data_IF_921209415861
#
_entry.id   IF_921209415861
#
_cell.length_a   1.000
_cell.length_b   1.000
_cell.length_c   1.000
_cell.angle_alpha   90.00
_cell.angle_beta   90.00
_cell.angle_gamma   90.00
#
_symmetry.space_group_name_H-M   'P 1'
#
loop_
_entity.id
_entity.type
_entity.pdbx_description
1 polymer ?
#
# COMPACT_ATOMS: atom_id res chain seq x y z
N UNK A 1 -4.24 -9.17 4.24
CA UNK A 1 -2.95 -9.52 4.58
C UNK A 1 -2.87 -9.50 6.57
N UNK A 2 -2.76 -8.82 6.92
CA UNK A 2 -2.84 -8.17 8.55
C UNK A 2 -4.29 -9.08 9.33
N UNK A 3 -5.20 -8.86 8.83
CA UNK A 3 -6.35 -9.43 9.58
C UNK A 3 -6.45 -11.09 9.46
N UNK A 4 -5.82 -11.62 8.28
CA UNK A 4 -5.65 -13.00 8.40
C UNK A 4 -4.68 -13.43 8.95
N UNK A 5 -3.46 -12.64 9.03
CA UNK A 5 -2.38 -12.89 9.75
C UNK A 5 -2.87 -12.91 11.29
N UNK A 6 -3.11 -11.81 11.71
CA UNK A 6 -3.86 -12.05 13.13
C UNK A 6 -4.93 -12.97 14.02
N UNK A 7 -5.82 -13.57 12.82
CA UNK A 7 -6.88 -14.46 12.72
C UNK A 7 -6.43 -15.65 13.39
N UNK A 8 -4.49 -15.79 12.65
CA UNK A 8 -4.32 -17.36 12.60
C UNK A 8 -3.48 -17.18 13.67
N UNK A 9 -2.98 -15.99 14.12
CA UNK A 9 -2.16 -15.83 15.25
C UNK A 9 -2.72 -15.94 16.43
N UNK A 10 -4.04 -15.51 16.42
CA UNK A 10 -4.49 -15.48 17.95
C UNK A 10 -5.18 -16.91 17.80
N UNK A 11 -5.91 -17.67 17.12
CA UNK A 11 -6.21 -19.36 17.23
C UNK A 11 -4.81 -19.77 17.78
N UNK A 12 -4.10 -19.63 17.17
CA UNK A 12 -2.57 -20.34 17.89
C UNK A 12 -2.32 -19.75 19.64
N UNK A 13 -2.09 -18.28 19.59
CA UNK A 13 -2.16 -18.08 20.77
C UNK A 13 -3.04 -18.62 22.16
N UNK A 14 -4.85 -18.39 21.61
CA UNK A 14 -5.19 -19.08 22.90
C UNK A 14 -5.47 -20.54 23.16
N UNK A 15 -4.81 -21.16 21.86
CA UNK A 15 -4.70 -22.51 22.08
C UNK A 15 -3.23 -22.68 22.45
N UNK A 16 -2.68 -22.00 23.11
CA UNK A 16 -1.32 -22.27 23.14
C UNK A 16 -0.33 -22.77 22.88
N UNK A 17 -0.70 -23.24 20.91
CA UNK A 17 0.57 -23.86 19.68
C UNK A 17 1.71 -22.94 20.20
N UNK A 18 2.67 -23.65 19.74
CA UNK A 18 3.93 -23.09 19.58
C UNK A 18 3.52 -22.92 17.73
N UNK A 19 4.64 -22.18 17.09
CA UNK A 19 4.50 -21.79 15.96
C UNK A 19 5.61 -20.76 15.24
N UNK A 20 6.42 -20.50 14.55
CA UNK A 20 6.94 -19.74 13.92
C UNK A 20 6.27 -19.09 12.75
N UNK A 21 6.71 -17.79 12.28
CA UNK A 21 6.35 -16.97 11.63
C UNK A 21 5.90 -17.55 10.25
N UNK A 22 6.65 -18.76 9.84
CA UNK A 22 6.51 -19.10 8.54
C UNK A 22 5.05 -19.49 8.45
N UNK A 23 4.59 -20.37 9.60
CA UNK A 23 3.65 -21.38 9.41
C UNK A 23 2.47 -20.97 9.53
N UNK A 24 2.26 -19.09 9.82
CA UNK A 24 1.41 -18.03 10.04
C UNK A 24 1.30 -17.56 8.44
N UNK A 25 2.32 -17.72 8.13
CA UNK A 25 2.32 -16.94 6.73
C UNK A 25 1.56 -18.19 5.64
N UNK A 26 2.60 -19.42 6.04
CA UNK A 26 1.92 -20.37 4.84
C UNK A 26 -0.02 -20.25 5.56
N UNK A 27 -0.80 -20.16 6.40
CA UNK A 27 -1.81 -20.73 6.77
C UNK A 27 -2.66 -19.36 6.26
N UNK A 28 -2.23 -18.31 6.27
CA UNK A 28 -3.12 -17.13 6.20
C UNK A 28 -3.02 -16.98 4.36
N UNK A 29 -2.74 -18.29 4.18
CA UNK A 29 -2.40 -17.77 2.43
C UNK A 29 -2.07 -16.78 1.61
N UNK A 30 -1.34 -15.84 2.01
CA UNK A 30 -1.27 -14.59 1.61
C UNK A 30 0.59 -14.49 1.48
N UNK A 31 0.77 -13.14 0.68
CA UNK A 31 2.17 -12.88 0.38
C UNK A 31 2.57 -13.05 -0.95
N UNK A 32 1.70 -13.75 -1.65
CA UNK A 32 2.45 -14.97 -3.01
C UNK A 32 2.59 -14.06 -4.49
N UNK A 33 2.39 -12.55 -4.35
CA UNK A 33 2.86 -11.50 -5.03
C UNK A 33 3.38 -10.23 -4.65
N UNK A 34 2.92 -9.60 -3.94
CA UNK A 34 3.53 -8.76 -3.01
C UNK A 34 3.91 -9.18 -1.32
N UNK A 35 4.90 -8.88 -0.99
CA UNK A 35 4.83 -9.11 0.93
C UNK A 35 4.62 -8.50 2.07
N UNK A 36 4.48 -7.37 1.40
CA UNK A 36 4.27 -5.69 2.10
C UNK A 36 3.56 -6.35 3.26
N UNK A 37 2.22 -6.91 3.43
CA UNK A 37 1.15 -7.05 4.34
C UNK A 37 1.94 -7.80 5.36
N UNK A 38 2.83 -8.71 4.90
CA UNK A 38 3.62 -10.01 6.12
C UNK A 38 4.24 -9.08 6.91
N UNK A 39 5.30 -8.03 5.75
CA UNK A 39 6.90 -7.89 6.42
C UNK A 39 6.19 -6.67 7.35
N UNK A 40 5.14 -5.69 7.63
CA UNK A 40 4.87 -4.66 7.89
C UNK A 40 3.96 -5.62 9.06
N UNK A 41 3.20 -6.70 9.06
CA UNK A 41 2.83 -7.07 10.16
C UNK A 41 3.98 -7.63 10.90
N UNK A 42 4.97 -8.26 10.65
CA UNK A 42 5.89 -8.72 11.52
C UNK A 42 6.38 -7.43 12.28
N UNK A 43 7.22 -6.93 11.33
CA UNK A 43 8.16 -5.74 11.55
C UNK A 43 7.61 -4.12 11.86
N UNK A 44 6.27 -3.89 11.20
CA UNK A 44 6.11 -2.44 10.70
C UNK A 44 7.13 -1.23 9.83
N UNK A 45 6.88 -0.28 10.65
CA UNK A 45 8.00 0.84 9.08
C UNK A 45 7.64 0.90 8.10
N UNK A 46 8.34 0.75 7.17
CA UNK A 46 8.62 0.88 5.83
C UNK A 46 9.34 0.25 4.81
N UNK A 47 8.40 -0.67 4.12
CA UNK A 47 9.27 -1.82 3.95
C UNK A 47 9.39 -1.68 2.24
N UNK A 48 9.82 -2.20 1.43
CA UNK A 48 10.45 -2.55 0.15
C UNK A 48 10.52 -3.95 0.08
N UNK A 49 9.50 -4.55 -0.83
CA UNK A 49 9.95 -6.24 -1.21
C UNK A 49 10.65 -6.37 -2.71
N UNK A 50 10.97 -7.41 -3.14
CA UNK A 50 11.66 -7.77 -4.47
C UNK A 50 9.88 -8.59 -5.15
N UNK A 51 9.30 -8.90 -4.46
CA UNK A 51 8.01 -9.36 -5.47
C UNK A 51 8.52 -10.97 -5.30
N UNK A 52 7.84 -12.07 -5.94
CA UNK A 52 7.82 -13.28 -6.48
C UNK A 52 8.60 -13.47 -7.56
N UNK A 53 9.39 -14.49 -7.34
CA UNK A 53 10.02 -15.67 -8.91
C UNK A 53 9.10 -15.73 -9.07
N UNK A 54 8.33 -15.76 -10.32
CA UNK A 54 6.96 -15.85 -11.14
C UNK A 54 7.84 -17.00 -12.27
N UNK A 55 7.41 -18.41 -11.74
CA UNK A 55 7.23 -19.27 -12.71
C UNK A 55 6.52 -19.54 -14.35
N UNK A 56 5.50 -19.20 -13.64
CA UNK A 56 4.37 -19.02 -14.65
C UNK A 56 4.38 -17.80 -15.54
N UNK A 57 3.92 -17.79 -16.87
CA UNK A 57 3.57 -16.10 -17.36
C UNK A 57 2.38 -15.51 -16.81
N UNK A 58 1.92 -16.32 -16.07
CA UNK A 58 0.70 -14.81 -15.74
C UNK A 58 0.81 -14.22 -14.38
N UNK A 59 0.58 -13.06 -14.36
CA UNK A 59 0.57 -12.32 -12.79
C UNK A 59 -0.77 -12.31 -12.36
N UNK A 60 -1.02 -12.93 -11.01
CA UNK A 60 -2.39 -12.65 -10.66
C UNK A 60 -2.40 -11.91 -8.77
N UNK A 61 -3.36 -11.28 -8.38
CA UNK A 61 -3.29 -10.64 -7.01
C UNK A 61 -3.06 -12.09 -6.09
N UNK A 62 -2.33 -11.52 -4.86
CA UNK A 62 -2.16 -12.12 -3.98
C UNK A 62 -3.03 -13.47 -3.78
N UNK A 63 -4.28 -13.48 -3.66
CA UNK A 63 -5.19 -13.89 -2.63
C UNK A 63 -5.76 -15.05 -4.10
N UNK A 64 -5.30 -14.97 -5.40
CA UNK A 64 -5.76 -15.74 -6.44
C UNK A 64 -4.51 -16.20 -6.86
N UNK A 65 -3.28 -16.20 -6.42
CA UNK A 65 -1.82 -16.77 -6.95
C UNK A 65 -1.59 -18.16 -5.84
N UNK A 66 -1.49 -19.19 -6.74
CA UNK A 66 -1.19 -20.32 -5.77
C UNK A 66 -0.05 -20.65 -5.48
N UNK A 67 0.74 -19.59 -5.69
CA UNK A 67 2.14 -20.23 -5.72
C UNK A 67 2.59 -20.46 -4.26
N UNK A 68 3.48 -20.91 -3.85
CA UNK A 68 4.26 -21.13 -2.66
C UNK A 68 5.28 -20.52 -2.07
N UNK A 69 5.51 -19.52 -3.03
CA UNK A 69 6.76 -18.49 -2.84
C UNK A 69 6.07 -17.31 -2.17
N UNK A 70 6.51 -16.88 -0.74
CA UNK A 70 6.27 -14.97 -0.36
C UNK A 70 7.29 -14.40 -1.32
N UNK A 71 7.06 -13.19 -1.28
CA UNK A 71 7.54 -12.42 -1.77
C UNK A 71 8.78 -11.97 -0.63
N UNK A 72 9.83 -11.78 -0.92
CA UNK A 72 11.09 -11.48 -0.04
C UNK A 72 11.60 -9.88 0.12
N UNK A 73 11.46 -9.48 1.77
CA UNK A 73 11.79 -8.56 1.27
C UNK A 73 13.33 -7.89 1.52
N UNK A 74 13.44 -6.77 0.73
CA UNK A 74 14.85 -6.06 0.41
C UNK A 74 14.84 -5.10 1.25
N UNK A 75 14.33 -4.22 1.67
CA UNK A 75 14.66 -3.31 3.01
C UNK A 75 13.33 -3.20 3.69
N UNK A 76 13.86 -2.73 4.75
CA UNK A 76 13.04 -2.84 6.07
C UNK A 76 13.76 -1.52 6.83
N UNK A 77 13.03 -0.11 7.26
CA UNK A 77 13.43 0.91 7.74
C UNK A 77 12.21 1.83 8.67
N UNK A 78 12.88 2.14 9.52
CA UNK A 78 11.70 3.09 10.65
C UNK A 78 11.52 3.89 9.28
N UNK A 79 9.93 4.36 9.76
CA UNK A 79 9.23 5.47 8.58
C UNK A 79 9.66 6.39 9.61
N UNK A 80 10.07 7.95 9.03
CA UNK A 80 9.54 9.27 10.36
C UNK A 80 8.58 9.13 10.64
N UNK A 81 8.34 9.96 11.82
CA UNK A 81 6.95 10.15 11.86
C UNK A 81 6.33 11.28 11.75
N UNK A 82 5.84 11.44 10.46
CA UNK A 82 5.27 11.78 9.76
C UNK A 82 3.64 11.20 9.95
N UNK A 83 2.73 12.19 9.90
CA UNK A 83 1.49 11.85 10.19
C UNK A 83 0.92 12.21 9.02
N UNK A 84 0.10 10.97 8.54
CA UNK A 84 -0.58 11.35 7.29
C UNK A 84 -2.33 10.84 7.51
N UNK A 85 -2.86 10.92 6.50
CA UNK A 85 -4.65 10.51 6.41
C UNK A 85 -4.80 9.45 5.44
N UNK A 86 -5.67 8.52 6.09
CA UNK A 86 -6.22 7.54 5.41
C UNK A 86 -7.41 7.85 4.95
N UNK A 87 -7.71 8.41 3.55
CA UNK A 87 -8.73 9.12 3.09
C UNK A 87 -9.42 7.77 2.17
N UNK A 88 -10.57 7.56 2.62
CA UNK A 88 -11.84 6.52 1.53
C UNK A 88 -12.91 7.38 1.11
N UNK A 89 -13.00 7.63 -0.71
CA UNK A 89 -14.09 8.39 -1.01
C UNK A 89 -15.26 7.33 -0.97
N UNK A 90 -16.54 7.96 -0.29
CA UNK A 90 -17.69 7.18 -0.39
C UNK A 90 -18.30 6.65 -1.57
N UNK A 91 -17.95 7.75 -2.29
CA UNK A 91 -18.86 7.26 -3.69
C UNK A 91 -17.79 6.35 -4.90
N UNK A 92 -16.81 6.05 -4.98
CA UNK A 92 -16.19 4.77 -5.32
C UNK A 92 -16.09 3.34 -4.77
N UNK A 93 -16.62 2.92 -5.53
CA UNK A 93 -16.72 1.56 -5.47
C UNK A 93 -15.79 0.89 -5.51
N UNK A 94 -14.78 -0.20 -4.94
CA UNK A 94 -13.39 -0.81 -4.71
C UNK A 94 -13.99 -1.93 -6.28
N UNK A 95 -12.76 -2.37 -6.99
CA UNK A 95 -12.91 -3.06 -7.86
C UNK A 95 -13.73 -5.04 -7.63
N UNK A 96 -14.02 -5.15 -8.11
CA UNK A 96 -14.34 -6.80 -7.54
C UNK A 96 -13.24 -7.90 -7.85
N UNK A 97 -13.39 -8.87 -7.17
CA UNK A 97 -12.00 -9.94 -7.30
C UNK A 97 -11.96 -9.99 -9.03
N UNK A 98 -12.98 -10.25 -9.60
CA UNK A 98 -12.55 -10.77 -11.42
C UNK A 98 -12.18 -9.70 -11.87
N UNK A 99 -12.36 -7.89 -11.93
CA UNK A 99 -11.87 -7.19 -12.23
C UNK A 99 -10.33 -6.69 -12.24
N UNK A 100 -9.83 -6.93 -10.79
CA UNK A 100 -8.49 -7.08 -9.95
C UNK A 100 -8.18 -8.58 -11.16
N UNK A 101 -8.28 -9.42 -11.32
CA UNK A 101 -7.65 -10.59 -12.07
C UNK A 101 -7.63 -10.09 -13.12
N UNK A 102 -8.61 -9.45 -14.01
CA UNK A 102 -8.39 -8.65 -15.10
C UNK A 102 -7.51 -7.75 -15.57
N UNK A 103 -7.83 -6.87 -14.63
CA UNK A 103 -6.57 -5.55 -14.48
C UNK A 103 -5.17 -6.38 -14.43
N UNK A 104 -4.77 -7.21 -14.05
CA UNK A 104 -3.47 -7.86 -13.86
C UNK A 104 -2.86 -8.92 -15.04
N UNK A 105 -4.17 -9.44 -15.44
CA UNK A 105 -3.86 -10.48 -16.95
C UNK A 105 -3.69 -9.39 -18.18
N UNK A 106 -4.16 -8.54 -18.47
CA UNK A 106 -4.44 -7.08 -18.91
C UNK A 106 -3.15 -6.35 -19.42
N UNK A 107 -2.61 -5.98 -17.78
CA UNK A 107 -1.80 -5.07 -17.68
C UNK A 107 -0.27 -5.53 -17.21
N UNK A 108 -0.35 -7.10 -17.52
CA UNK A 108 1.32 -7.35 -17.23
C UNK A 108 1.78 -8.28 -18.28
N UNK A 109 2.80 -8.64 -18.67
CA UNK A 109 4.16 -7.63 -17.59
C UNK A 109 4.07 -6.39 -18.32
N UNK A 110 4.71 -5.42 -17.61
CA UNK A 110 5.07 -4.03 -18.18
C UNK A 110 6.48 -4.19 -19.27
N UNK A 111 6.25 -2.98 -19.45
CA UNK A 111 8.04 -2.86 -20.69
C UNK A 111 8.14 -2.45 -19.61
N UNK A 112 10.09 -2.70 -19.75
CA UNK A 112 11.10 -2.81 -18.87
C UNK A 112 11.47 -1.13 -18.92
N UNK A 113 11.01 -0.36 -19.70
CA UNK A 113 11.63 1.02 -19.13
C UNK A 113 10.38 1.61 -18.63
N UNK A 114 9.03 1.19 -18.78
CA UNK A 114 8.53 1.56 -17.68
C UNK A 114 8.85 0.63 -16.40
N UNK A 115 9.41 -0.33 -15.78
CA UNK A 115 9.71 -1.04 -14.61
C UNK A 115 10.56 0.01 -14.13
N UNK A 116 11.78 0.30 -15.09
CA UNK A 116 13.27 0.97 -14.73
C UNK A 116 12.63 2.40 -14.30
N UNK A 117 11.94 2.92 -15.30
CA UNK A 117 11.38 4.72 -14.52
C UNK A 117 10.76 4.06 -12.64
N UNK A 118 9.80 3.20 -13.03
CA UNK A 118 9.26 2.86 -11.19
C UNK A 118 10.24 2.30 -10.16
N UNK A 119 11.38 1.80 -10.63
CA UNK A 119 12.52 1.39 -9.60
C UNK A 119 13.11 2.55 -9.17
N UNK A 120 13.56 3.54 -10.41
CA UNK A 120 14.05 4.45 -10.20
C UNK A 120 13.48 5.49 -8.90
N UNK A 121 11.97 5.89 -9.29
CA UNK A 121 11.78 6.67 -8.53
C UNK A 121 11.51 6.02 -7.00
N UNK A 122 11.43 4.93 -7.15
CA UNK A 122 11.03 4.15 -5.86
C UNK A 122 12.42 4.06 -5.00
N UNK A 123 13.32 3.66 -5.55
CA UNK A 123 14.93 3.74 -4.81
C UNK A 123 14.63 4.89 -4.45
N UNK A 124 15.87 5.80 -5.79
CA UNK A 124 16.41 6.91 -5.47
C UNK A 124 15.65 8.27 -5.40
N UNK A 125 13.79 8.25 -5.24
CA UNK A 125 13.27 9.24 -4.76
C UNK A 125 12.33 8.93 -3.58
N UNK A 126 11.67 7.81 -3.40
CA UNK A 126 10.89 7.41 -1.97
C UNK A 126 12.20 6.84 -0.66
N UNK A 127 12.41 5.89 -1.12
CA UNK A 127 13.68 5.14 -0.13
C UNK A 127 14.29 6.35 0.60
N UNK A 128 15.14 7.00 -0.61
CA UNK A 128 16.07 7.62 -0.37
C UNK A 128 15.48 8.87 0.86
N UNK A 129 14.61 9.92 0.31
CA UNK A 129 13.31 10.85 1.17
C UNK A 129 13.02 9.83 2.35
N UNK A 130 12.86 8.64 2.33
CA UNK A 130 12.45 8.41 3.80
C UNK A 130 13.74 8.32 4.86
N UNK A 131 14.95 7.75 4.29
CA UNK A 131 16.02 7.72 4.72
C UNK A 131 16.33 8.47 5.09
N UNK A 132 16.33 10.10 4.55
CA UNK A 132 16.97 10.85 5.08
C UNK A 132 16.36 11.98 5.94
N UNK A 133 14.93 11.20 6.07
CA UNK A 133 13.90 12.11 6.63
C UNK A 133 13.42 13.19 6.00
N UNK A 134 13.53 13.63 4.29
CA UNK A 134 13.14 14.51 3.76
C UNK A 134 11.45 14.52 3.70
N UNK A 135 10.64 15.33 4.14
CA UNK A 135 9.18 15.36 3.51
C UNK A 135 8.90 15.47 2.13
N UNK A 136 9.59 16.84 1.94
CA UNK A 136 9.33 17.70 0.81
C UNK A 136 9.53 16.73 -0.38
N UNK A 137 10.84 16.30 -0.23
CA UNK A 137 11.29 15.42 -1.22
C UNK A 137 10.46 13.88 -1.11
N UNK A 138 10.22 13.43 -0.32
CA UNK A 138 9.00 12.16 -0.42
C UNK A 138 7.64 12.31 -1.00
N UNK A 139 7.41 14.26 -0.28
CA UNK A 139 5.92 14.24 -1.01
C UNK A 139 5.96 14.04 -2.80
N UNK A 140 7.04 14.75 -3.74
CA UNK A 140 7.35 15.03 -4.87
C UNK A 140 7.22 13.70 -5.14
N UNK A 141 8.41 12.59 -4.41
CA UNK A 141 8.50 11.55 -5.29
C UNK A 141 7.38 10.66 -5.45
N UNK A 142 6.52 10.50 -4.18
CA UNK A 142 4.96 9.78 -4.09
C UNK A 142 4.21 10.56 -4.96
N UNK A 143 4.08 11.95 -5.93
CA UNK A 143 3.80 12.32 -6.81
C UNK A 143 4.18 11.94 -8.31
N UNK A 144 5.46 11.72 -8.11
CA UNK A 144 6.07 10.78 -9.63
C UNK A 144 6.03 9.53 -9.46
N UNK A 145 5.88 9.28 -8.65
CA UNK A 145 5.47 7.52 -8.68
C UNK A 145 4.21 7.36 -8.92
N UNK A 146 3.20 8.27 -8.54
CA UNK A 146 1.55 8.03 -8.97
C UNK A 146 1.36 8.28 -10.26
N UNK A 147 2.69 9.36 -11.05
CA UNK A 147 2.74 8.86 -12.47
C UNK A 147 2.89 8.38 -13.47
N UNK A 148 3.55 7.14 -12.96
CA UNK A 148 4.46 6.18 -13.54
C UNK A 148 3.33 5.23 -14.19
N UNK A 149 3.54 4.51 -15.27
CA UNK A 149 2.48 3.52 -15.76
C UNK A 149 1.77 2.52 -15.61
N UNK A 150 2.20 2.05 -14.26
CA UNK A 150 1.35 0.92 -13.39
C UNK A 150 0.13 1.98 -12.46
N UNK A 151 0.73 2.79 -11.90
CA UNK A 151 -0.30 4.09 -11.09
C UNK A 151 -1.19 4.38 -11.72
N UNK A 152 -0.77 4.70 -12.75
CA UNK A 152 -1.94 5.64 -14.27
C UNK A 152 -2.25 4.54 -14.62
N UNK A 153 -1.93 3.04 -14.74
CA UNK A 153 -3.33 1.84 -15.35
C UNK A 153 -3.95 1.80 -14.26
N UNK A 154 -4.14 1.65 -12.45
CA UNK A 154 -4.91 1.66 -11.46
C UNK A 154 -5.74 2.58 -11.36
N UNK A 155 -5.46 4.01 -11.44
CA UNK A 155 -6.21 5.10 -11.51
C UNK A 155 -7.56 4.93 -12.88
N UNK A 156 -6.54 4.57 -14.00
CA UNK A 156 -8.03 4.42 -15.33
C UNK A 156 -9.23 3.63 -14.88
N UNK A 157 -9.23 2.46 -13.70
CA UNK A 157 -10.27 1.70 -13.47
C UNK A 157 -11.60 2.90 -12.56
N UNK A 158 -10.90 3.83 -11.88
CA UNK A 158 -11.89 4.60 -11.36
C UNK A 158 -12.35 5.94 -12.71
N UNK A 159 -11.37 6.24 -13.89
CA UNK A 159 -11.72 7.50 -14.18
C UNK A 159 -11.60 8.48 -13.68
N UNK A 160 -12.40 9.99 -14.48
CA UNK A 160 -12.62 10.57 -14.06
C UNK A 160 -13.04 11.38 -12.66
N UNK A 161 -13.11 9.63 -11.55
CA UNK A 161 -14.13 9.67 -10.43
C UNK A 161 -12.83 9.73 -9.82
N UNK A 162 -11.85 9.27 -10.05
CA UNK A 162 -10.70 9.35 -9.34
C UNK A 162 -9.68 10.65 -9.28
N UNK A 163 -9.87 11.36 -10.69
CA UNK A 163 -9.45 12.78 -10.97
C UNK A 163 -9.99 13.73 -9.95
N UNK A 164 -11.42 13.63 -10.05
CA UNK A 164 -12.10 14.65 -9.08
C UNK A 164 -11.82 14.70 -7.85
N UNK A 165 -11.71 13.27 -7.08
CA UNK A 165 -11.15 13.03 -5.68
C UNK A 165 -9.81 13.88 -5.60
N UNK A 166 -8.84 13.53 -6.00
CA UNK A 166 -7.41 14.15 -6.27
C UNK A 166 -7.37 15.22 -6.33
N UNK A 167 -8.49 16.29 -7.04
CA UNK A 167 -8.48 17.51 -7.07
C UNK A 167 -9.15 18.11 -5.99
N UNK A 168 -9.99 17.31 -5.29
CA UNK A 168 -10.43 18.05 -3.98
C UNK A 168 -9.40 17.57 -2.88
N UNK A 169 -8.87 16.55 -2.88
CA UNK A 169 -7.58 16.36 -1.68
C UNK A 169 -6.79 17.64 -1.82
N UNK A 170 -6.21 17.83 -3.28
CA UNK A 170 -5.46 18.60 -3.17
C UNK A 170 -6.19 20.35 -2.63
N UNK A 171 -6.86 20.22 -2.89
CA UNK A 171 -8.11 21.75 -2.79
C UNK A 171 -8.07 21.60 -1.04
N UNK A 172 -7.76 20.66 -1.04
CA UNK A 172 -8.19 20.46 0.99
C UNK A 172 -6.85 20.74 1.26
N UNK A 173 -5.84 20.70 1.08
CA UNK A 173 -4.13 20.80 1.22
C UNK A 173 -3.35 19.54 1.39
N UNK A 174 -3.72 18.67 0.38
CA UNK A 174 -2.38 17.68 -0.10
C UNK A 174 -1.46 18.20 -0.08
N UNK A 175 -0.25 17.59 -0.02
CA UNK A 175 1.13 17.64 -0.47
C UNK A 175 1.53 16.49 -1.35
N UNK A 176 0.85 15.36 -1.10
CA UNK A 176 1.22 14.43 -1.58
C UNK A 176 0.01 13.22 -1.85
N UNK A 177 -0.03 12.68 -2.72
CA UNK A 177 -1.56 11.48 -2.46
C UNK A 177 -1.06 10.51 -3.46
N UNK A 178 -1.30 8.92 -2.38
CA UNK A 178 -0.59 8.18 -3.11
C UNK A 178 -2.28 6.87 -2.86
N UNK A 179 -2.49 5.86 -4.41
CA UNK A 179 -3.34 5.25 -4.00
C UNK A 179 -3.14 3.96 -3.15
N UNK A 180 -3.69 3.65 -2.69
CA UNK A 180 -3.20 2.15 -1.99
C UNK A 180 -3.56 1.15 -2.71
N UNK A 181 -2.64 0.36 -3.52
CA UNK A 181 -2.71 -0.98 -4.50
C UNK A 181 -3.61 -0.61 -5.80
N UNK A 182 -5.13 -1.03 -5.76
CA UNK A 182 -5.84 -1.04 -6.49
C UNK A 182 -6.95 -0.20 -6.23
N UNK A 183 -6.85 0.55 -5.16
CA UNK A 183 -7.65 1.67 -4.44
C UNK A 183 -8.82 1.19 -3.96
N UNK A 184 -9.78 1.52 -4.09
CA UNK A 184 -10.01 3.43 -4.00
C UNK A 184 -9.57 4.22 -2.90
N UNK A 185 -9.12 3.54 -1.69
CA UNK A 185 -8.35 3.87 -0.46
C UNK A 185 -6.66 4.99 -1.10
N UNK A 186 -6.42 6.34 -0.34
CA UNK A 186 -6.13 6.84 -0.35
C UNK A 186 -4.83 7.25 0.82
N UNK A 187 -4.20 7.37 0.50
CA UNK A 187 -3.17 7.97 1.33
C UNK A 187 -2.17 9.13 1.15
N UNK A 188 -3.10 10.28 2.09
CA UNK A 188 -2.78 11.39 1.57
C UNK A 188 -2.35 12.35 3.11
N UNK A 189 -0.79 13.17 2.14
CA UNK A 189 0.08 13.63 3.00
C UNK A 189 0.38 14.97 2.74
N UNK A 190 0.70 15.91 4.11
CA UNK A 190 0.24 17.38 3.95
C UNK A 190 1.26 18.41 4.93
N UNK A 191 1.97 19.09 4.59
CA UNK A 191 2.84 20.07 5.25
C UNK A 191 1.84 20.34 5.97
N UNK A 192 0.70 20.73 6.09
CA UNK A 192 -0.15 21.06 7.57
C UNK A 192 -1.40 20.11 7.51
N UNK A 193 -0.94 18.82 8.46
CA UNK A 193 -2.12 18.00 8.40
C UNK A 193 -3.31 18.36 9.74
N UNK A 194 -3.05 19.67 10.33
CA UNK A 194 -4.48 20.73 10.85
C UNK A 194 -5.26 20.62 9.92
N UNK A 195 -4.51 21.59 8.99
CA UNK A 195 -5.65 22.03 8.02
C UNK A 195 -6.16 21.41 6.93
N UNK A 196 -5.23 20.25 7.00
CA UNK A 196 -5.73 19.41 5.92
C UNK A 196 -7.09 18.33 6.46
N UNK A 197 -7.01 18.13 7.91
CA UNK A 197 -8.24 17.44 8.33
C UNK A 197 -9.13 18.66 8.77
N UNK A 198 -9.40 19.89 8.78
CA UNK A 198 -10.23 20.25 9.24
C UNK A 198 -11.14 20.95 7.93
N UNK A 199 -10.42 20.78 6.75
CA UNK A 199 -10.91 20.83 5.45
C UNK A 199 -11.74 19.64 4.88
N UNK A 200 -11.32 18.08 5.22
CA UNK A 200 -11.84 17.17 5.36
C UNK A 200 -13.14 17.30 6.42
N UNK A 201 -13.22 17.59 7.34
CA UNK A 201 -14.29 17.26 8.04
C UNK A 201 -15.34 18.44 7.61
N UNK A 202 -15.57 19.26 6.43
CA UNK A 202 -16.09 19.81 5.26
C UNK A 202 -17.12 18.94 4.39
N UNK A 203 -15.94 18.31 4.25
CA UNK A 203 -16.07 16.96 3.19
C UNK A 203 -16.34 15.79 3.87
N UNK A 204 -17.35 15.42 4.97
CA UNK A 204 -17.68 14.05 5.41
C UNK A 204 -18.88 13.24 4.59
N UNK A 205 -19.41 14.05 3.97
CA UNK A 205 -20.30 13.23 2.54
C UNK A 205 -19.30 12.72 1.42
N UNK A 206 -18.54 12.85 1.28
CA UNK A 206 -17.65 12.61 0.56
C UNK A 206 -16.56 11.42 0.72
N UNK A 207 -16.10 11.86 2.21
CA UNK A 207 -14.94 10.73 2.50
C UNK A 207 -15.16 10.47 3.78
N UNK A 208 -14.79 9.08 3.78
CA UNK A 208 -14.37 8.29 5.27
C UNK A 208 -12.81 8.71 5.73
N UNK A 209 -12.22 9.22 6.57
CA UNK A 209 -11.14 9.58 7.25
C UNK A 209 -10.30 9.37 8.03
N UNK A 210 -9.01 8.25 7.92
CA UNK A 210 -8.47 8.78 9.23
C UNK A 210 -6.76 9.11 9.58
N UNK A 211 -7.04 9.92 10.87
CA UNK A 211 -5.25 10.29 10.78
C UNK A 211 -4.65 9.56 11.74
N UNK A 212 -3.56 9.46 11.00
CA UNK A 212 -2.86 8.23 11.84
C UNK A 212 -1.17 8.41 11.66
N UNK A 213 -0.34 7.72 12.07
CA UNK A 213 1.16 7.43 11.63
C UNK A 213 1.62 5.93 11.90
N UNK A 214 2.94 5.75 11.47
CA UNK A 214 3.21 4.96 10.92
C UNK A 214 3.44 3.86 12.02
N UNK A 215 3.33 2.49 12.30
CA UNK A 215 3.70 1.82 13.18
C UNK A 215 5.00 1.50 12.92
N UNK A 216 6.39 1.29 13.65
CA UNK A 216 7.78 0.72 13.54
C UNK A 216 7.75 -0.34 14.41
N UNK A 217 7.03 -0.72 14.92
CA UNK A 217 7.00 -2.27 16.11
C UNK A 217 6.37 -3.36 14.98
N UNK A 218 5.53 -3.17 14.22
CA UNK A 218 5.16 -4.28 13.91
C UNK A 218 3.82 -4.98 14.79
N UNK A 219 3.37 -5.91 14.70
CA UNK A 219 2.15 -6.27 15.71
C UNK A 219 2.15 -6.27 16.72
N UNK A 220 1.19 -5.68 17.43
CA UNK A 220 1.26 -6.03 19.47
C UNK A 220 0.73 -7.30 19.65
N UNK A 221 1.28 -7.83 20.59
CA UNK A 221 0.41 -8.95 21.48
C UNK A 221 0.25 -8.89 22.46
N UNK A 222 -1.24 -8.55 23.25
CA UNK A 222 -1.71 -8.01 24.75
C UNK A 222 -1.92 -9.50 24.89
N UNK A 223 -1.05 -10.43 26.30
CA UNK A 223 -1.12 -11.21 26.76
C UNK A 223 -2.24 -11.35 28.08
#
# INVERSE_FOLDING_TARGET
TNISLACVESVYKINRFEYLPEDLIILSNRGRTSGIGIHTYFKGGFIMDIGVKNLDSVFLPSNTNNSSLVSKQMLSISFPEWEFVVCIPRNIIPLSKQEEISFFRNNTPLLNEDVFRILYVSVFGVVSSVIESDFPAFCQSINDLQKTKWKYLEKLNYGKQMDAVEKTLIKAGASAIAMSSLGPSLLVFSNDILKLTANLDKLNDEFIYFKTSSNNAGRLIYA
#
